data_IF_694025696939
#
_entry.id   IF_694025696939
#
_cell.length_a   1.000
_cell.length_b   1.000
_cell.length_c   1.000
_cell.angle_alpha   90.00
_cell.angle_beta   90.00
_cell.angle_gamma   90.00
#
_symmetry.space_group_name_H-M   'P 1'
#
loop_
_entity.id
_entity.type
_entity.pdbx_description
1 polymer ?
#
# COMPACT_ATOMS: atom_id res chain seq x y z
N UNK A 1 12.69 -4.45 -14.83
CA UNK A 1 11.08 -4.19 -14.27
C UNK A 1 10.38 -3.07 -14.64
N UNK A 2 11.23 -2.34 -15.87
CA UNK A 2 10.75 -0.65 -15.81
C UNK A 2 9.43 -1.07 -17.52
N UNK A 3 9.78 -2.01 -17.72
CA UNK A 3 8.60 -2.41 -18.98
C UNK A 3 7.81 -3.30 -18.26
N UNK A 4 8.06 -3.53 -16.73
CA UNK A 4 6.55 -4.33 -16.10
C UNK A 4 5.83 -2.92 -15.44
N UNK A 5 6.23 -1.91 -14.84
CA UNK A 5 5.78 -0.59 -14.69
C UNK A 5 4.88 0.03 -16.22
N UNK A 6 5.73 0.09 -17.01
CA UNK A 6 4.82 0.55 -17.90
C UNK A 6 3.52 -0.53 -18.66
N UNK A 7 3.47 -1.52 -18.64
CA UNK A 7 2.21 -2.31 -18.53
C UNK A 7 1.15 -1.98 -17.64
N UNK A 8 1.83 -1.79 -16.70
CA UNK A 8 1.10 -1.68 -15.44
C UNK A 8 0.68 -0.28 -15.63
N UNK A 9 0.86 1.06 -15.27
CA UNK A 9 0.82 2.22 -16.31
C UNK A 9 -0.26 2.53 -17.15
N UNK A 10 -0.20 1.47 -17.91
CA UNK A 10 -1.36 1.33 -19.24
C UNK A 10 -2.45 0.92 -18.98
N UNK A 11 -2.44 -0.12 -18.74
CA UNK A 11 -3.65 -0.71 -17.71
C UNK A 11 -4.57 -0.57 -17.64
N UNK A 12 -5.67 -0.82 -17.99
CA UNK A 12 -7.48 -0.69 -17.90
C UNK A 12 -7.49 -0.40 -16.14
N UNK A 13 -6.96 -1.09 -15.44
CA UNK A 13 -7.08 -2.03 -13.53
C UNK A 13 -6.31 -0.52 -13.19
N UNK A 14 -5.31 0.00 -13.47
CA UNK A 14 -4.61 1.37 -13.32
C UNK A 14 -5.55 2.70 -13.44
N UNK A 15 -5.82 2.98 -14.89
CA UNK A 15 -7.00 3.70 -15.20
C UNK A 15 -7.66 3.98 -13.79
N UNK A 16 -8.36 3.21 -13.55
CA UNK A 16 -9.80 2.33 -13.04
C UNK A 16 -9.75 3.19 -11.55
N UNK A 17 -8.31 3.18 -10.91
CA UNK A 17 -7.89 3.52 -9.86
C UNK A 17 -8.44 4.72 -9.60
N UNK A 18 -8.29 5.93 -10.19
CA UNK A 18 -8.70 7.10 -10.43
C UNK A 18 -10.15 7.78 -10.15
N UNK A 19 -11.36 6.75 -10.19
CA UNK A 19 -12.66 7.14 -9.90
C UNK A 19 -12.70 5.85 -8.56
N UNK A 20 -11.61 5.55 -8.34
CA UNK A 20 -12.20 4.62 -6.84
C UNK A 20 -11.61 5.50 -5.45
N UNK A 21 -12.33 6.06 -4.42
CA UNK A 21 -12.22 6.26 -3.07
C UNK A 21 -11.00 5.44 -2.70
N UNK A 22 -10.09 6.39 -1.56
CA UNK A 22 -9.58 5.87 -0.69
C UNK A 22 -10.04 5.18 0.40
N UNK A 23 -10.53 6.09 0.89
CA UNK A 23 -11.50 5.87 2.57
C UNK A 23 -12.72 6.34 2.71
N UNK A 24 -12.94 7.66 2.11
CA UNK A 24 -14.08 8.45 1.87
C UNK A 24 -14.69 8.23 0.59
N UNK A 25 -16.23 8.02 0.89
CA UNK A 25 -16.84 7.69 -0.49
C UNK A 25 -17.80 8.46 -0.53
N UNK A 26 -18.48 9.12 -1.95
CA UNK A 26 -19.57 9.89 -1.76
C UNK A 26 -19.34 11.21 -1.46
N UNK A 27 -18.24 11.95 -2.20
CA UNK A 27 -17.89 13.42 -1.79
C UNK A 27 -17.61 13.69 -2.89
N UNK A 28 -17.70 14.73 -3.66
CA UNK A 28 -17.94 15.64 -4.22
C UNK A 28 -17.03 16.44 -3.98
N UNK A 29 -15.81 16.32 -4.08
CA UNK A 29 -14.53 17.38 -3.84
C UNK A 29 -12.91 16.91 -4.28
N UNK A 30 -12.33 17.83 -5.17
CA UNK A 30 -11.38 17.47 -5.96
C UNK A 30 -10.16 17.29 -5.06
N UNK A 31 -10.59 17.48 -3.99
CA UNK A 31 -9.22 17.61 -2.73
C UNK A 31 -9.21 16.25 -1.86
N UNK A 32 -10.40 15.08 -2.26
CA UNK A 32 -10.15 13.90 -1.22
C UNK A 32 -9.05 13.37 -2.16
N UNK A 33 -8.59 11.92 -1.40
CA UNK A 33 -7.63 11.39 -2.04
C UNK A 33 -8.49 10.22 -3.06
N UNK A 34 -7.61 9.87 -4.17
CA UNK A 34 -8.29 8.76 -5.10
C UNK A 34 -7.37 7.62 -4.63
N UNK A 35 -7.18 6.51 -5.01
CA UNK A 35 -6.86 5.38 -4.83
C UNK A 35 -5.53 5.45 -6.04
N UNK A 36 -5.61 6.45 -7.27
CA UNK A 36 -4.79 6.60 -7.69
C UNK A 36 -3.61 7.50 -7.04
N UNK A 37 -4.00 8.42 -6.56
CA UNK A 37 -3.31 8.95 -5.78
C UNK A 37 -2.75 8.24 -4.38
N UNK A 38 -3.38 7.69 -4.29
CA UNK A 38 -2.24 6.75 -2.52
C UNK A 38 -1.74 6.07 -3.24
N UNK A 39 -2.05 5.32 -4.69
CA UNK A 39 -0.98 4.48 -5.29
C UNK A 39 0.94 5.28 -5.71
N UNK A 40 -0.16 6.74 -6.34
CA UNK A 40 1.28 7.83 -5.95
C UNK A 40 2.40 7.89 -5.62
N UNK A 41 1.77 8.39 -3.80
CA UNK A 41 2.39 8.42 -2.78
C UNK A 41 3.03 7.27 -2.26
N UNK A 42 2.35 6.17 -2.16
CA UNK A 42 3.21 4.82 -2.01
C UNK A 42 4.32 4.67 -3.15
N UNK A 43 4.22 4.74 -4.32
CA UNK A 43 5.56 4.89 -4.90
C UNK A 43 6.63 6.11 -4.88
N UNK A 44 6.44 7.11 -4.41
CA UNK A 44 6.87 8.11 -3.74
C UNK A 44 7.80 7.58 -2.56
N UNK A 45 7.14 7.02 -1.83
CA UNK A 45 7.74 6.99 -0.67
C UNK A 45 8.68 5.76 -0.55
N UNK A 46 7.91 5.03 -1.14
CA UNK A 46 8.73 3.65 -1.78
C UNK A 46 10.01 3.51 -2.19
N UNK A 47 9.79 4.54 -3.75
CA UNK A 47 11.49 4.78 -4.23
C UNK A 47 12.32 6.09 -3.38
N UNK A 48 12.24 6.55 -2.63
CA UNK A 48 12.94 7.40 -1.42
C UNK A 48 13.56 6.99 -0.93
N UNK A 49 12.60 5.60 0.05
CA UNK A 49 13.36 4.57 0.88
C UNK A 49 14.27 3.30 -0.29
N UNK A 50 13.85 3.01 -1.29
CA UNK A 50 15.17 1.68 -2.19
C UNK A 50 15.96 3.09 -2.22
N UNK A 51 15.85 4.07 -3.01
CA UNK A 51 16.88 4.90 -3.28
C UNK A 51 18.19 5.04 -2.21
N UNK A 52 17.54 5.12 -1.21
CA UNK A 52 18.47 5.61 -0.13
C UNK A 52 18.95 4.46 0.51
N UNK A 53 18.77 2.94 0.05
CA UNK A 53 18.79 1.58 0.90
C UNK A 53 19.49 0.99 -0.71
N UNK A 54 20.05 1.85 -1.51
CA UNK A 54 20.72 1.07 -2.62
C UNK A 54 19.81 -0.01 -3.35
N UNK A 55 18.73 -0.43 -2.85
CA UNK A 55 17.93 -1.56 -3.82
C UNK A 55 17.29 -1.06 -4.65
N UNK A 56 16.96 -1.85 -5.99
CA UNK A 56 16.33 -1.61 -7.23
C UNK A 56 15.08 -0.60 -7.21
N UNK A 57 15.49 0.53 -7.28
CA UNK A 57 14.23 1.42 -7.98
C UNK A 57 13.13 1.60 -8.68
N UNK A 58 13.87 0.44 -9.83
CA UNK A 58 12.75 0.36 -11.14
C UNK A 58 11.65 -1.21 -10.99
N UNK A 59 12.64 -2.31 -9.78
CA UNK A 59 11.55 -2.45 -9.53
C UNK A 59 10.60 -2.48 -8.06
N UNK A 60 11.40 -1.49 -7.00
CA UNK A 60 10.06 -0.94 -6.76
C UNK A 60 9.10 0.12 -7.34
N UNK A 61 9.16 0.64 -8.20
CA UNK A 61 8.16 1.20 -8.45
C UNK A 61 7.12 0.37 -9.64
N UNK A 62 7.65 -0.77 -9.95
CA UNK A 62 6.40 -1.52 -10.70
C UNK A 62 6.00 -2.15 -9.32
N UNK A 63 6.43 -2.54 -8.34
CA UNK A 63 5.47 -3.08 -7.61
C UNK A 63 4.82 -1.80 -6.87
N UNK A 64 5.30 -0.88 -6.63
CA UNK A 64 4.08 0.35 -5.57
C UNK A 64 2.83 0.58 -6.71
N UNK A 65 3.12 0.61 -7.81
CA UNK A 65 2.10 0.95 -8.87
C UNK A 65 1.31 -0.30 -9.44
N UNK A 66 1.58 -1.13 -8.69
CA UNK A 66 0.87 -2.35 -9.11
C UNK A 66 -0.28 -3.22 -7.98
N UNK A 67 0.39 -2.68 -6.32
CA UNK A 67 -0.04 -3.25 -5.53
C UNK A 67 -1.54 -2.77 -5.28
N UNK A 68 -2.30 -1.88 -5.66
CA UNK A 68 -3.82 -1.43 -5.19
C UNK A 68 -4.86 -1.99 -6.42
N UNK A 69 -4.17 -2.36 -7.91
CA UNK A 69 -5.03 -2.47 -8.68
C UNK A 69 -6.40 -3.55 -8.61
N UNK A 70 -5.93 -4.41 -7.91
CA UNK A 70 -6.89 -5.10 -7.40
C UNK A 70 -8.54 -4.85 -6.69
N UNK A 71 -8.03 -3.86 -5.82
CA UNK A 71 -8.74 -3.17 -4.89
C UNK A 71 -10.10 -3.09 -5.40
N UNK A 72 -11.74 -3.39 -4.31
CA UNK A 72 -12.58 -3.46 -4.35
C UNK A 72 -13.12 -1.77 -4.24
N UNK A 73 -14.53 -1.19 -5.26
CA UNK A 73 -15.40 -0.45 -4.98
C UNK A 73 -15.70 -0.38 -3.51
N UNK A 74 -15.46 0.88 -3.02
CA UNK A 74 -15.94 1.41 -1.51
C UNK A 74 -15.26 0.61 -0.65
N UNK A 75 -13.94 0.71 -0.83
CA UNK A 75 -12.69 0.16 0.12
C UNK A 75 -12.58 -1.09 0.88
N UNK A 76 -12.54 -1.22 1.83
CA UNK A 76 -12.68 -2.04 2.51
C UNK A 76 -13.80 -2.91 2.65
N UNK A 77 -14.84 -1.68 3.05
CA UNK A 77 -16.32 -1.89 3.14
C UNK A 77 -16.61 -2.82 1.87
N UNK A 78 -16.81 -2.58 0.75
CA UNK A 78 -16.60 -2.99 -0.26
C UNK A 78 -16.26 -4.50 -0.24
N UNK A 79 -14.90 -4.37 0.05
CA UNK A 79 -14.11 -5.55 0.08
C UNK A 79 -14.72 -6.56 0.80
N UNK A 80 -15.02 -6.55 2.13
CA UNK A 80 -15.75 -7.63 3.16
C UNK A 80 -17.33 -8.01 2.45
N UNK A 81 -17.65 -6.91 1.94
CA UNK A 81 -19.41 -7.94 1.30
C UNK A 81 -19.07 -8.53 0.21
N UNK A 82 -18.10 -8.35 -0.87
CA UNK A 82 -17.47 -9.13 -1.81
C UNK A 82 -16.66 -10.44 -0.91
N UNK A 83 -16.44 -10.76 -0.13
CA UNK A 83 -15.69 -11.50 0.58
C UNK A 83 -16.44 -12.40 1.03
N UNK A 84 -17.73 -11.44 1.39
CA UNK A 84 -18.66 -12.53 2.19
C UNK A 84 -19.69 -13.53 0.76
N UNK A 85 -19.74 -12.90 -0.19
CA UNK A 85 -20.54 -13.27 -1.43
C UNK A 85 -19.82 -13.83 -1.72
N UNK A 86 -18.30 -14.05 -2.21
CA UNK A 86 -17.21 -14.88 -2.37
C UNK A 86 -17.36 -16.40 -1.72
N UNK A 87 -17.56 -16.21 -0.72
CA UNK A 87 -17.67 -17.29 0.26
C UNK A 87 -18.73 -18.05 0.24
N UNK A 88 -19.83 -17.56 0.28
CA UNK A 88 -21.77 -18.25 0.28
C UNK A 88 -21.56 -18.67 -1.68
N UNK A 89 -21.39 -18.32 -2.52
CA UNK A 89 -21.82 -18.85 -3.84
C UNK A 89 -20.77 -19.37 -4.68
N UNK A 90 -19.15 -19.36 -4.14
CA UNK A 90 -17.89 -19.78 -4.56
C UNK A 90 -17.43 -20.36 -3.77
N UNK A 91 -17.07 -20.70 -2.41
CA UNK A 91 -16.32 -21.27 -1.50
C UNK A 91 -15.14 -20.80 -1.42
N UNK A 92 -14.96 -19.47 -2.14
CA UNK A 92 -13.79 -18.94 -1.92
C UNK A 92 -13.79 -17.40 -1.36
N UNK A 93 -12.20 -17.13 -0.66
CA UNK A 93 -11.88 -16.07 0.08
C UNK A 93 -11.95 -15.58 -1.27
N UNK A 94 -12.20 -13.99 -1.07
CA UNK A 94 -11.73 -12.82 -1.98
C UNK A 94 -10.87 -11.40 -0.74
N UNK A 95 -9.68 -11.08 -1.66
CA UNK A 95 -8.87 -10.21 -1.11
C UNK A 95 -8.04 -9.38 -1.80
N UNK A 96 -8.02 -8.26 -2.11
CA UNK A 96 -7.90 -7.17 -3.12
C UNK A 96 -6.24 -7.60 -3.89
N UNK A 97 -5.29 -7.93 -3.14
CA UNK A 97 -4.12 -8.19 -3.44
C UNK A 97 -4.19 -9.60 -4.42
N UNK A 98 -4.38 -10.98 -3.79
CA UNK A 98 -4.91 -11.83 -4.89
C UNK A 98 -5.91 -11.30 -6.22
N UNK A 99 -6.92 -10.49 -5.61
CA UNK A 99 -7.32 -10.27 -7.28
C UNK A 99 -7.03 -9.00 -8.23
N UNK A 100 -5.94 -8.29 -7.49
CA UNK A 100 -4.38 -7.39 -8.03
C UNK A 100 -3.61 -8.62 -9.08
N UNK A 101 -3.52 -9.67 -8.38
CA UNK A 101 -2.44 -10.77 -8.74
C UNK A 101 -3.71 -11.34 -9.91
N UNK A 102 -4.79 -11.87 -9.82
CA UNK A 102 -5.63 -11.85 -11.08
C UNK A 102 -5.94 -10.81 -11.96
N UNK A 103 -6.14 -10.02 -11.66
CA UNK A 103 -6.14 -8.69 -12.93
C UNK A 103 -5.11 -8.87 -13.97
N UNK A 104 -3.61 -8.52 -13.19
CA UNK A 104 -2.40 -8.92 -13.96
C UNK A 104 -2.76 -10.07 -14.66
N UNK A 105 -2.77 -11.16 -14.72
CA UNK A 105 -2.97 -12.72 -15.21
C UNK A 105 -3.49 -12.78 -15.96
N UNK A 106 -5.01 -12.38 -15.91
CA UNK A 106 -5.89 -12.84 -16.51
C UNK A 106 -6.62 -12.37 -16.71
N UNK A 107 -7.30 -10.75 -16.70
CA UNK A 107 -7.85 -9.84 -16.74
C UNK A 107 -7.22 -8.93 -17.86
N UNK A 108 -6.37 -8.39 -17.69
CA UNK A 108 -5.28 -6.90 -18.29
C UNK A 108 -4.92 -8.12 -19.35
N UNK A 109 -5.38 -7.82 -20.71
CA UNK A 109 -4.56 -8.30 -21.93
C UNK A 109 -3.75 -7.33 -22.61
N UNK A 110 -2.61 -7.15 -23.14
CA UNK A 110 -1.94 -6.60 -24.15
C UNK A 110 -1.58 -7.69 -25.40
N UNK A 111 -1.61 -6.88 -26.69
CA UNK A 111 -1.62 -7.71 -27.96
C UNK A 111 -0.14 -8.15 -27.90
N UNK A 112 0.67 -9.34 -28.52
CA UNK A 112 2.29 -9.40 -28.99
C UNK A 112 2.33 -9.43 -29.99
N UNK A 113 3.67 -9.68 -30.83
CA UNK A 113 4.02 -9.23 -32.19
C UNK A 113 3.34 -9.81 -33.24
N UNK A 114 2.50 -10.66 -32.45
CA UNK A 114 1.67 -11.69 -33.71
C UNK A 114 -0.10 -10.86 -33.76
N UNK A 115 -0.44 -9.75 -32.82
CA UNK A 115 -1.43 -9.67 -32.53
C UNK A 115 -2.54 -10.05 -31.50
N UNK A 116 -1.66 -11.28 -31.11
CA UNK A 116 -2.34 -12.09 -30.02
C UNK A 116 -2.27 -11.73 -28.36
N UNK A 117 -3.64 -11.75 -28.24
CA UNK A 117 -3.51 -11.29 -26.70
C UNK A 117 -3.30 -12.00 -25.28
N UNK A 118 -2.39 -11.56 -24.82
CA UNK A 118 -1.78 -12.18 -23.79
C UNK A 118 -1.91 -11.32 -22.52
N UNK A 119 -1.38 -11.66 -21.10
CA UNK A 119 -1.77 -11.12 -19.96
C UNK A 119 -0.81 -10.04 -19.99
N UNK A 120 -0.67 -9.53 -19.11
CA UNK A 120 0.53 -8.17 -18.73
C UNK A 120 1.95 -8.79 -18.94
N UNK A 121 2.23 -10.10 -18.42
CA UNK A 121 3.43 -11.07 -18.10
C UNK A 121 4.66 -10.18 -17.61
N UNK A 122 4.06 -10.34 -16.43
CA UNK A 122 5.12 -9.18 -15.16
C UNK A 122 6.02 -10.15 -14.70
N UNK A 123 7.28 -9.99 -14.35
CA UNK A 123 8.03 -10.69 -13.82
C UNK A 123 7.44 -11.16 -12.53
N UNK A 124 8.09 -12.27 -12.28
CA UNK A 124 7.75 -13.06 -10.72
C UNK A 124 7.80 -11.79 -9.58
N UNK A 125 8.92 -11.13 -9.66
CA UNK A 125 9.18 -9.97 -8.47
C UNK A 125 7.94 -9.09 -8.35
N UNK A 126 7.87 -8.73 -9.61
CA UNK A 126 6.41 -7.75 -9.43
C UNK A 126 5.11 -8.69 -9.06
N UNK A 127 4.73 -9.39 -9.84
CA UNK A 127 3.74 -10.27 -9.02
C UNK A 127 3.37 -10.45 -7.61
N UNK A 128 4.91 -11.46 -6.62
CA UNK A 128 4.96 -11.38 -5.80
C UNK A 128 4.98 -9.64 -4.71
N UNK A 129 5.55 -9.52 -5.19
CA UNK A 129 5.08 -7.84 -4.44
C UNK A 129 3.54 -7.09 -4.55
N UNK A 130 2.92 -7.65 -5.25
CA UNK A 130 1.43 -7.14 -5.60
C UNK A 130 0.98 -8.41 -4.73
N UNK A 131 0.80 -9.26 -4.82
CA UNK A 131 0.07 -10.50 -3.74
C UNK A 131 0.35 -10.08 -2.24
N UNK A 132 1.70 -9.87 -2.27
CA UNK A 132 2.28 -9.61 -0.38
C UNK A 132 2.14 -8.56 0.39
N UNK A 133 2.34 -7.43 -0.23
CA UNK A 133 1.90 -6.28 -0.12
C UNK A 133 1.46 -5.85 1.39
N UNK A 134 0.00 -6.19 1.44
CA UNK A 134 -0.49 -6.43 2.71
C UNK A 134 -0.94 -7.44 3.82
N UNK A 135 -1.03 -7.64 4.80
CA UNK A 135 -0.88 -8.63 5.99
C UNK A 135 -0.61 -7.69 6.58
N UNK A 136 -1.26 -7.47 8.02
CA UNK A 136 -1.07 -7.07 9.42
C UNK A 136 -0.42 -8.16 10.52
N UNK A 137 0.75 -7.96 9.81
CA UNK A 137 1.59 -8.56 11.36
C UNK A 137 2.32 -7.04 11.80
N UNK A 138 2.24 -6.58 13.16
CA UNK A 138 2.55 -5.69 14.07
C UNK A 138 4.36 -6.24 13.95
N UNK A 139 4.90 -6.50 13.18
CA UNK A 139 6.58 -6.61 12.95
C UNK A 139 7.15 -5.21 12.52
N UNK A 140 7.97 -4.91 13.48
CA UNK A 140 8.96 -3.83 13.75
C UNK A 140 9.99 -4.06 12.45
N UNK A 141 10.07 -5.12 11.71
CA UNK A 141 11.55 -5.42 10.76
C UNK A 141 10.58 -6.95 9.83
N UNK A 142 10.49 -6.21 8.44
CA UNK A 142 10.37 -7.07 7.90
C UNK A 142 11.09 -7.57 6.89
N UNK A 143 11.92 -9.15 6.62
CA UNK A 143 12.51 -10.14 6.00
C UNK A 143 11.87 -10.35 4.89
N UNK A 144 12.81 -10.20 3.47
CA UNK A 144 12.42 -10.99 2.26
C UNK A 144 12.11 -12.53 2.88
N UNK A 145 11.32 -13.69 2.27
CA UNK A 145 11.31 -15.01 2.40
C UNK A 145 12.29 -15.36 1.34
N UNK A 146 13.15 -17.15 1.90
CA UNK A 146 13.84 -17.63 1.51
C UNK A 146 13.79 -18.14 0.32
N UNK A 147 11.97 -18.10 -0.15
CA UNK A 147 12.29 -19.83 -1.27
C UNK A 147 11.17 -18.83 -2.37
N UNK A 148 11.12 -18.95 -3.54
CA UNK A 148 10.37 -18.84 -4.18
C UNK A 148 9.05 -20.20 -4.36
N UNK A 149 7.91 -19.27 -4.04
CA UNK A 149 7.18 -20.19 -4.01
C UNK A 149 6.07 -20.20 -5.28
N UNK A 150 4.68 -21.08 -5.78
CA UNK A 150 4.18 -20.72 -6.75
C UNK A 150 2.60 -19.75 -6.33
N UNK A 151 2.32 -18.42 -6.78
CA UNK A 151 1.83 -17.52 -5.59
C UNK A 151 0.04 -17.80 -6.27
N UNK A 152 0.06 -18.96 -6.43
CA UNK A 152 -1.67 -19.65 -6.10
C UNK A 152 -1.37 -20.40 -5.08
N UNK A 153 0.04 -20.69 -3.97
CA UNK A 153 -0.56 -20.97 -2.55
C UNK A 153 -1.05 -20.08 -1.32
N UNK A 154 -0.81 -18.39 -1.76
CA UNK A 154 -1.34 -17.62 -0.82
C UNK A 154 -3.44 -17.99 -1.23
N UNK A 155 -3.53 -18.14 0.12
CA UNK A 155 -5.51 -18.61 0.23
C UNK A 155 -5.37 -17.30 0.94
N UNK A 156 -4.42 -16.39 2.24
CA UNK A 156 -4.86 -15.34 2.95
C UNK A 156 -4.06 -14.32 2.77
N UNK A 157 -4.61 -13.05 3.03
CA UNK A 157 -3.51 -11.87 3.17
C UNK A 157 -2.52 -11.94 4.15
N UNK A 158 -1.74 -11.51 3.46
CA UNK A 158 -0.37 -11.55 4.55
C UNK A 158 0.62 -13.08 5.14
N UNK A 159 0.01 -13.74 4.69
CA UNK A 159 0.82 -15.39 4.41
C UNK A 159 2.17 -15.59 4.89
N UNK A 160 2.61 -15.19 3.55
CA UNK A 160 4.04 -14.74 3.13
C UNK A 160 4.66 -13.42 3.03
N UNK A 161 5.64 -13.27 3.66
CA UNK A 161 6.49 -11.65 2.93
C UNK A 161 6.96 -11.76 1.56
N UNK A 162 7.34 -10.71 0.98
CA UNK A 162 7.61 -10.76 -0.22
C UNK A 162 8.76 -11.42 0.01
N UNK A 163 9.45 -11.87 -1.29
CA UNK A 163 10.70 -12.40 -1.64
C UNK A 163 11.53 -11.88 -1.77
N UNK A 164 11.47 -10.13 -2.15
CA UNK A 164 12.53 -8.79 -2.05
C UNK A 164 12.77 -7.98 -1.23
N UNK A 165 13.65 -7.48 -0.88
CA UNK A 165 13.89 -6.01 0.17
C UNK A 165 12.74 -4.86 -0.80
N UNK A 166 12.80 -5.10 -2.14
CA UNK A 166 12.00 -3.53 -2.91
C UNK A 166 10.17 -3.90 -2.47
N UNK A 167 10.02 -5.55 -2.32
CA UNK A 167 8.84 -5.60 -1.74
C UNK A 167 8.32 -5.56 -0.34
N UNK A 168 8.95 -5.87 0.31
CA UNK A 168 9.19 -5.44 2.13
C UNK A 168 8.84 -3.61 2.19
N UNK A 169 9.79 -2.81 1.69
CA UNK A 169 9.64 -1.47 1.21
C UNK A 169 7.96 -0.87 0.70
N UNK A 170 7.98 -1.46 -0.07
CA UNK A 170 6.26 -1.04 -0.61
C UNK A 170 5.37 -1.60 0.59
N UNK A 171 5.65 -2.81 1.32
CA UNK A 171 4.69 -3.28 2.07
C UNK A 171 4.68 -2.12 3.14
N UNK A 172 5.58 -1.49 3.86
CA UNK A 172 5.78 -0.63 4.99
C UNK A 172 5.37 0.70 4.46
N UNK A 173 6.03 0.95 2.75
CA UNK A 173 5.25 2.51 2.53
C UNK A 173 3.60 2.72 2.57
N UNK A 174 3.05 1.53 2.06
CA UNK A 174 1.53 1.80 1.99
C UNK A 174 1.48 2.14 3.39
N UNK A 175 1.79 1.53 4.36
CA UNK A 175 1.22 1.96 5.71
C UNK A 175 1.53 3.07 6.45
N UNK A 176 2.58 3.58 5.66
CA UNK A 176 2.84 5.23 6.15
C UNK A 176 2.03 6.27 5.00
N UNK A 177 1.75 5.59 3.67
CA UNK A 177 1.47 6.49 3.08
C UNK A 177 -0.12 6.93 3.53
N UNK A 178 -0.93 5.84 3.51
CA UNK A 178 -2.52 5.61 3.87
C UNK A 178 -2.44 6.75 5.03
N UNK A 179 -1.84 6.72 6.63
CA UNK A 179 -1.60 7.01 7.53
C UNK A 179 -1.66 8.22 7.80
N UNK A 180 -1.04 8.70 6.32
CA UNK A 180 -0.80 10.69 6.23
C UNK A 180 -1.89 11.29 5.68
N UNK A 181 -2.42 10.51 4.49
CA UNK A 181 -3.25 11.32 3.75
C UNK A 181 -4.63 11.14 4.23
N UNK A 182 -5.37 10.14 5.44
CA UNK A 182 -6.66 9.92 5.53
C UNK A 182 -6.62 10.38 6.95
N UNK A 183 -5.56 11.33 7.46
CA UNK A 183 -5.73 12.04 8.68
C UNK A 183 -5.89 13.28 7.90
N UNK A 184 -5.28 13.87 6.63
CA UNK A 184 -5.23 15.19 5.78
C UNK A 184 -6.73 15.18 5.12
N UNK A 185 -7.36 14.02 4.83
CA UNK A 185 -8.60 13.89 4.54
C UNK A 185 -10.17 14.24 5.41
N UNK A 186 -9.75 13.27 7.00
CA UNK A 186 -10.73 13.79 7.63
C UNK A 186 -10.52 14.87 8.80
N UNK A 187 -8.86 15.34 8.51
CA UNK A 187 -9.57 17.02 8.74
C UNK A 187 -10.09 18.24 7.66
N UNK A 188 -9.93 17.64 6.66
CA UNK A 188 -10.59 18.44 5.24
C UNK A 188 -12.10 18.86 5.51
N UNK A 189 -12.66 17.50 5.86
CA UNK A 189 -13.68 16.99 6.04
C UNK A 189 -14.54 17.29 7.34
N UNK A 190 -13.76 17.51 7.94
CA UNK A 190 -14.06 18.41 9.26
C UNK A 190 -14.75 17.14 10.60
N UNK A 191 -14.06 16.04 10.20
CA UNK A 191 -14.63 14.92 11.26
C UNK A 191 -13.98 14.81 12.40
N UNK A 192 -12.37 15.64 12.72
CA UNK A 192 -11.76 15.22 13.45
C UNK A 192 -12.27 16.24 14.48
N UNK A 193 -12.79 15.83 15.95
CA UNK A 193 -13.06 17.07 16.85
C UNK A 193 -11.90 17.16 17.28
N UNK A 194 -11.64 18.89 17.97
CA UNK A 194 -10.53 19.67 18.62
C UNK A 194 -10.05 18.78 19.83
N UNK A 195 -10.82 17.83 20.17
CA UNK A 195 -10.40 16.92 21.34
C UNK A 195 -9.27 15.49 20.47
N UNK A 196 -10.04 15.57 19.51
CA UNK A 196 -9.01 14.21 18.41
C UNK A 196 -7.91 14.83 18.04
N UNK A 197 -7.99 15.89 17.62
CA UNK A 197 -6.38 16.66 17.43
C UNK A 197 -5.34 16.96 17.77
N UNK A 198 -6.28 17.45 19.29
CA UNK A 198 -5.24 17.00 20.22
C UNK A 198 -4.44 15.75 20.94
N UNK A 199 -5.33 14.78 20.82
CA UNK A 199 -5.18 13.74 20.89
C UNK A 199 -4.10 13.18 20.10
N UNK A 200 -4.34 13.55 18.59
CA UNK A 200 -3.38 13.20 17.67
C UNK A 200 -2.13 13.49 17.75
N UNK A 201 -2.11 14.85 18.22
CA UNK A 201 -0.80 15.71 18.25
C UNK A 201 -0.13 15.16 19.75
N UNK A 202 -0.45 14.92 20.52
CA UNK A 202 0.47 14.02 21.71
C UNK A 202 1.02 12.58 21.20
N UNK A 203 -0.06 12.01 20.62
CA UNK A 203 0.21 10.51 19.97
C UNK A 203 1.87 10.98 19.05
N UNK A 204 1.91 11.85 17.95
CA UNK A 204 3.24 12.56 17.42
C UNK A 204 4.23 13.05 17.86
N UNK A 205 4.21 13.51 19.06
CA UNK A 205 5.29 14.02 19.96
C UNK A 205 5.16 15.36 19.50
N UNK A 206 4.41 16.39 18.76
CA UNK A 206 4.34 17.60 18.06
C UNK A 206 4.65 18.45 19.34
N UNK A 207 5.36 19.26 19.54
CA UNK A 207 5.53 20.75 20.36
C UNK A 207 4.20 21.39 21.16
N UNK A 208 4.03 21.57 21.92
CA UNK A 208 2.45 22.33 22.78
C UNK A 208 2.13 23.87 21.76
N UNK A 209 3.12 24.26 21.02
CA UNK A 209 3.17 25.35 19.74
C UNK A 209 3.10 25.19 18.67
N UNK A 210 2.83 24.25 18.35
CA UNK A 210 2.24 24.19 16.67
C UNK A 210 1.13 23.43 16.59
N UNK A 211 0.02 24.43 16.36
CA UNK A 211 -1.47 24.54 16.53
C UNK A 211 -1.80 23.65 14.68
N UNK A 212 -0.71 23.27 14.20
CA UNK A 212 -1.07 22.47 13.00
C UNK A 212 -0.23 21.36 13.19
N UNK A 213 -0.75 19.96 12.68
CA UNK A 213 -0.65 18.54 12.54
C UNK A 213 -0.23 18.83 10.64
N UNK A 214 1.08 18.18 10.63
CA UNK A 214 1.99 18.57 9.31
C UNK A 214 1.79 17.06 8.95
N UNK A 215 1.59 16.48 8.27
CA UNK A 215 1.17 15.05 7.73
C UNK A 215 2.71 14.68 7.29
N UNK A 216 3.03 15.45 6.15
CA UNK A 216 4.32 15.21 5.39
C UNK A 216 5.53 15.41 6.19
N UNK A 217 5.56 16.23 7.51
CA UNK A 217 6.77 16.13 8.42
C UNK A 217 6.18 14.60 9.32
N UNK A 218 5.53 14.17 9.59
CA UNK A 218 5.15 12.35 10.29
C UNK A 218 5.88 11.49 9.09
N UNK A 219 5.21 11.14 8.05
CA UNK A 219 5.80 10.64 7.26
C UNK A 219 7.52 10.75 6.71
N UNK A 220 7.90 11.68 6.40
CA UNK A 220 9.20 12.19 6.47
C UNK A 220 10.16 11.62 7.62
N UNK A 221 9.68 11.69 8.34
CA UNK A 221 10.21 10.99 9.83
C UNK A 221 10.49 10.16 9.78
N UNK A 222 9.05 8.95 9.13
CA UNK A 222 9.15 7.38 9.46
C UNK A 222 9.93 7.22 8.44
N UNK A 223 10.32 7.67 7.02
CA UNK A 223 11.31 7.58 6.40
C UNK A 223 12.20 7.62 6.48
N UNK A 224 12.76 8.61 7.18
CA UNK A 224 13.90 8.52 7.55
C UNK A 224 14.61 7.81 8.73
N UNK A 225 13.97 7.47 9.57
CA UNK A 225 14.02 6.67 10.68
C UNK A 225 13.78 4.69 10.08
N UNK A 226 13.46 4.65 9.04
CA UNK A 226 13.04 3.55 7.97
C UNK A 226 15.06 3.77 7.48
N UNK A 227 15.09 4.46 7.06
CA UNK A 227 16.42 4.49 6.22
C UNK A 227 17.85 4.54 7.18
N UNK A 228 17.25 4.86 8.24
CA UNK A 228 18.21 4.89 9.18
C UNK A 228 18.93 3.48 9.89
N UNK A 229 17.17 2.69 10.25
CA UNK A 229 17.40 1.19 11.01
C UNK A 229 17.30 0.05 10.04
N UNK A 230 17.67 0.46 8.84
CA UNK A 230 17.40 -0.77 8.05
C UNK A 230 18.67 -1.05 7.61
N UNK A 231 18.68 -2.88 7.32
CA UNK A 231 20.05 -3.38 6.85
C UNK A 231 19.67 -4.99 6.30
N UNK A 232 20.85 -5.57 5.65
CA UNK A 232 20.53 -6.67 5.39
C UNK A 232 20.10 -7.53 6.56
N UNK A 233 20.82 -7.77 7.81
CA UNK A 233 20.24 -8.26 8.63
C UNK A 233 19.45 -8.31 9.28
N UNK A 234 19.06 -6.82 9.19
CA UNK A 234 17.68 -6.52 10.68
C UNK A 234 16.56 -6.56 9.50
N UNK A 235 16.50 -6.62 8.15
CA UNK A 235 15.31 -6.40 7.28
C UNK A 235 14.78 -4.95 6.96
N UNK A 236 13.94 -4.64 6.81
CA UNK A 236 13.74 -3.12 6.45
C UNK A 236 12.70 -3.19 7.44
N UNK A 237 13.29 -1.85 8.51
CA UNK A 237 12.52 -1.75 9.87
C UNK A 237 12.47 -0.31 10.27
N UNK A 238 11.54 -0.21 11.12
CA UNK A 238 11.26 1.16 11.96
C UNK A 238 11.67 0.81 13.41
N UNK A 239 12.39 1.68 13.92
CA UNK A 239 12.43 1.96 15.49
C UNK A 239 11.43 1.63 16.33
N UNK A 240 11.93 1.02 17.68
CA UNK A 240 10.53 0.30 18.32
C UNK A 240 9.76 1.97 18.37
N UNK A 241 10.60 3.21 18.79
CA UNK A 241 9.75 4.19 19.10
C UNK A 241 8.67 4.89 17.92
N UNK A 242 9.18 4.56 16.56
CA UNK A 242 8.42 5.31 15.55
C UNK A 242 7.53 3.95 14.98
N UNK A 243 7.78 2.50 15.35
CA UNK A 243 6.44 1.75 15.28
C UNK A 243 5.92 1.73 16.25
N UNK A 244 5.74 2.08 17.55
CA UNK A 244 4.60 2.47 18.23
C UNK A 244 4.00 3.49 18.12
N UNK A 245 4.28 5.08 17.44
CA UNK A 245 4.16 6.15 17.02
C UNK A 245 2.89 5.74 15.77
N UNK A 246 3.72 4.73 14.56
CA UNK A 246 2.78 4.08 13.42
C UNK A 246 1.82 3.19 13.84
N UNK A 247 1.71 2.67 15.45
CA UNK A 247 0.39 2.07 15.50
C UNK A 247 -0.42 2.76 16.19
N UNK A 248 0.14 3.65 17.10
CA UNK A 248 -1.06 4.40 17.73
C UNK A 248 -1.70 5.38 16.66
N UNK A 249 -1.42 6.09 15.53
CA UNK A 249 -1.93 6.65 14.63
C UNK A 249 -2.64 6.00 13.73
N UNK A 250 -2.36 4.40 13.74
CA UNK A 250 -2.96 3.54 13.20
C UNK A 250 -4.54 2.60 13.83
N UNK A 251 -4.38 2.94 15.00
CA UNK A 251 -5.13 2.71 16.10
C UNK A 251 -5.97 3.69 16.04
N UNK A 252 -5.83 5.07 16.15
CA UNK A 252 -6.89 6.28 16.35
C UNK A 252 -7.74 6.62 14.79
N UNK A 253 -7.06 6.55 13.80
CA UNK A 253 -7.78 6.33 12.28
C UNK A 253 -8.77 4.75 12.31
N UNK A 254 -8.42 4.30 13.13
CA UNK A 254 -9.82 3.38 13.11
C UNK A 254 -10.73 3.82 14.22
N UNK A 255 -10.91 4.69 14.99
CA UNK A 255 -11.48 5.00 16.27
C UNK A 255 -12.36 6.22 15.96
N UNK A 256 -12.31 6.93 14.83
CA UNK A 256 -12.37 8.24 14.58
C UNK A 256 -12.40 8.37 13.02
#
# INVERSE_FOLDING_TARGET
FARDYTRILHSTAYRRLKHKTQVFYNIESDHICTRMEHVLHVESVSYTIAKTLELNDELTHAIAMGHDLGHAPFGHYGESVINKLSKQYLGKNFWHERNGLYFVDNIELLPDHSDNFQNLNLTYAVRDGIISHCGERDINSLRPRNEFIDLQDFTTPGQYNPVTYEGCVVKIADKIAYIGRDIEDAISLGFLSENSLKELSKIVKLDDNSSVINTSTIMGNMIRDICKNSSVEKGICLSEEMSDILNKIKQFNYIH
#
